data_IF_361269678923
#
_entry.id   IF_361269678923
#
_cell.length_a   1.000
_cell.length_b   1.000
_cell.length_c   1.000
_cell.angle_alpha   90.00
_cell.angle_beta   90.00
_cell.angle_gamma   90.00
#
_symmetry.space_group_name_H-M   'P 1'
#
loop_
_entity.id
_entity.type
_entity.pdbx_description
1 polymer ?
#
# COMPACT_ATOMS: atom_id res chain seq x y z
N UNK A 1 5.59 -30.15 14.34
CA UNK A 1 6.09 -30.83 13.49
C UNK A 1 7.07 -30.55 12.72
N UNK A 2 7.30 -31.26 12.54
CA UNK A 2 9.18 -30.55 11.93
C UNK A 2 8.90 -30.67 10.16
N UNK A 3 8.83 -30.06 9.65
CA UNK A 3 8.75 -29.90 8.28
C UNK A 3 9.73 -29.55 7.47
N UNK A 4 10.96 -30.02 7.67
CA UNK A 4 12.00 -29.60 6.94
C UNK A 4 12.89 -31.17 6.49
N UNK A 5 12.48 -31.85 7.00
CA UNK A 5 13.19 -33.62 6.78
C UNK A 5 12.45 -34.63 5.66
N UNK A 6 12.04 -33.76 4.59
CA UNK A 6 11.89 -35.41 3.52
C UNK A 6 11.61 -34.74 1.69
N UNK A 7 12.11 -33.75 1.66
CA UNK A 7 11.47 -33.56 0.03
C UNK A 7 12.72 -33.52 -0.59
N UNK A 8 12.17 -34.72 -1.46
CA UNK A 8 13.59 -34.86 -2.91
C UNK A 8 13.91 -33.54 -3.71
N UNK A 9 15.14 -33.72 -4.77
CA UNK A 9 14.92 -32.81 -5.35
C UNK A 9 14.18 -32.16 -5.97
N UNK A 10 13.70 -33.54 -6.74
CA UNK A 10 12.56 -33.29 -7.52
C UNK A 10 11.08 -32.77 -6.84
N UNK A 11 10.81 -33.16 -5.56
CA UNK A 11 10.02 -32.59 -4.72
C UNK A 11 10.26 -30.88 -4.57
N UNK A 12 11.09 -30.78 -4.13
CA UNK A 12 11.08 -29.30 -3.85
C UNK A 12 11.45 -28.41 -5.16
N UNK A 13 11.50 -29.38 -6.38
CA UNK A 13 11.65 -28.25 -7.52
C UNK A 13 9.94 -28.23 -8.48
N UNK A 14 9.01 -29.51 -7.58
CA UNK A 14 7.39 -29.24 -8.10
C UNK A 14 6.97 -28.27 -6.71
N UNK A 15 7.57 -27.90 -5.72
CA UNK A 15 7.14 -27.76 -4.99
C UNK A 15 7.60 -26.06 -5.16
N UNK A 16 8.21 -25.76 -5.73
CA UNK A 16 8.67 -24.11 -6.62
C UNK A 16 8.24 -24.20 -7.46
N UNK A 17 8.31 -24.98 -8.69
CA UNK A 17 7.02 -24.72 -9.09
C UNK A 17 5.61 -24.56 -9.12
N UNK A 18 5.31 -24.52 -8.20
CA UNK A 18 3.42 -24.37 -7.47
C UNK A 18 3.47 -23.14 -6.69
N UNK A 19 4.71 -22.87 -6.58
CA UNK A 19 4.66 -21.80 -5.52
C UNK A 19 5.61 -20.41 -5.92
N UNK A 20 6.42 -20.81 -7.42
CA UNK A 20 6.74 -19.45 -8.05
C UNK A 20 5.77 -18.81 -8.49
N UNK A 21 4.39 -18.85 -8.89
CA UNK A 21 3.25 -17.91 -8.95
C UNK A 21 2.47 -17.42 -7.79
N UNK A 22 2.61 -16.17 -7.81
CA UNK A 22 1.19 -15.91 -6.72
C UNK A 22 0.26 -16.79 -6.74
N UNK A 23 -0.95 -17.25 -5.71
CA UNK A 23 -2.20 -17.64 -5.99
C UNK A 23 -3.48 -16.35 -6.36
N UNK A 24 -2.96 -15.03 -6.08
CA UNK A 24 -3.62 -14.09 -6.62
C UNK A 24 -2.57 -13.44 -8.03
N UNK A 25 -1.98 -14.15 -9.09
CA UNK A 25 -1.29 -13.63 -10.08
C UNK A 25 -2.46 -13.25 -11.00
N UNK A 26 -3.66 -13.38 -11.30
CA UNK A 26 -4.65 -13.25 -11.95
C UNK A 26 -5.61 -12.07 -11.44
N UNK A 27 -5.58 -11.72 -10.33
CA UNK A 27 -6.21 -10.95 -9.80
C UNK A 27 -5.68 -10.38 -8.48
N UNK A 28 -4.86 -9.26 -8.65
CA UNK A 28 -3.92 -8.76 -8.02
C UNK A 28 -4.53 -7.72 -7.39
N UNK A 29 -5.82 -7.60 -7.34
CA UNK A 29 -6.15 -6.36 -6.80
C UNK A 29 -6.70 -6.64 -5.51
N UNK A 30 -6.61 -6.12 -4.43
CA UNK A 30 -7.65 -5.89 -3.04
C UNK A 30 -8.58 -6.75 -3.11
N UNK A 31 -8.75 -7.70 -2.31
CA UNK A 31 -10.08 -8.17 -2.04
C UNK A 31 -11.04 -7.09 -1.40
N UNK A 32 -11.79 -6.79 -2.26
CA UNK A 32 -13.08 -5.48 -1.19
C UNK A 32 -13.89 -6.12 -0.44
N UNK A 33 -14.17 -7.73 0.26
CA UNK A 33 -14.28 -7.88 1.16
C UNK A 33 -13.63 -7.70 2.78
N UNK A 34 -12.11 -7.46 2.06
CA UNK A 34 -11.36 -7.61 3.61
C UNK A 34 -11.54 -6.26 4.13
N UNK A 35 -11.77 -6.42 5.30
CA UNK A 35 -11.82 -4.90 6.23
C UNK A 35 -10.83 -3.98 6.34
N UNK A 36 -9.54 -4.48 5.67
CA UNK A 36 -8.44 -3.11 5.56
C UNK A 36 -8.69 -2.34 3.86
N UNK A 37 -9.66 -2.65 3.09
CA UNK A 37 -9.94 -2.52 1.76
C UNK A 37 -11.10 -1.81 2.17
N UNK A 38 -11.95 -1.98 3.14
CA UNK A 38 -12.77 -0.93 3.72
C UNK A 38 -12.59 0.36 4.55
N UNK A 39 -11.52 0.08 5.05
CA UNK A 39 -10.87 1.58 5.62
C UNK A 39 -10.65 2.81 4.81
N UNK A 40 -11.34 3.74 5.61
CA UNK A 40 -11.06 4.92 4.46
C UNK A 40 -9.84 5.34 5.24
N UNK A 41 -9.01 5.93 4.29
CA UNK A 41 -7.88 6.90 3.94
C UNK A 41 -7.84 7.94 5.16
N UNK A 42 -7.46 7.29 6.59
CA UNK A 42 -7.99 8.40 7.74
C UNK A 42 -6.61 9.99 7.43
N UNK A 43 -7.24 10.95 7.35
CA UNK A 43 -6.33 11.98 7.58
C UNK A 43 -5.59 12.78 6.77
N UNK A 44 -4.60 11.64 6.23
CA UNK A 44 -3.39 12.53 5.27
C UNK A 44 -3.64 13.05 4.19
N UNK A 45 -4.83 12.52 3.26
CA UNK A 45 -5.18 13.38 1.91
C UNK A 45 -5.51 14.68 2.39
N UNK A 46 -6.06 14.78 3.42
CA UNK A 46 -6.11 16.29 3.51
C UNK A 46 -4.98 16.97 4.02
N UNK A 47 -4.37 16.62 4.45
CA UNK A 47 -2.86 18.06 5.08
C UNK A 47 -2.69 18.62 3.77
N UNK A 48 -2.06 18.08 2.81
CA UNK A 48 -1.59 18.93 1.51
C UNK A 48 -2.25 19.81 1.31
N UNK A 49 -3.77 20.04 0.64
CA UNK A 49 -4.75 20.92 0.52
C UNK A 49 -4.65 21.71 1.77
N UNK A 50 -4.64 21.84 2.76
CA UNK A 50 -4.72 22.33 4.25
C UNK A 50 -3.12 23.46 4.04
N UNK A 51 -2.02 22.75 3.80
CA UNK A 51 -0.78 23.19 3.87
C UNK A 51 -0.69 24.35 2.80
N UNK A 52 -1.69 23.88 1.44
CA UNK A 52 -1.10 24.58 0.22
C UNK A 52 -2.43 26.14 0.64
N UNK A 53 -3.66 25.79 0.92
CA UNK A 53 -4.50 27.42 1.58
C UNK A 53 -3.88 28.00 2.39
N UNK A 54 -2.94 27.35 3.69
CA UNK A 54 -2.02 28.25 4.78
C UNK A 54 -0.71 28.69 3.68
N UNK A 55 -0.19 28.20 2.77
CA UNK A 55 0.89 29.07 2.11
C UNK A 55 0.09 30.28 1.42
N UNK A 56 -0.85 29.77 0.43
CA UNK A 56 -1.54 30.90 -0.42
C UNK A 56 -1.97 32.12 0.75
N UNK A 57 -2.27 31.94 1.87
CA UNK A 57 -2.91 32.93 2.73
C UNK A 57 -1.55 33.57 3.49
N UNK A 58 -0.72 32.99 4.00
CA UNK A 58 0.61 34.12 4.23
C UNK A 58 1.33 34.64 3.10
N UNK A 59 1.16 34.10 1.90
CA UNK A 59 1.93 34.58 0.94
C UNK A 59 0.97 36.21 0.35
N UNK A 60 -0.38 35.65 0.44
CA UNK A 60 -0.97 36.64 0.41
C UNK A 60 -1.11 38.30 1.34
N UNK A 61 -1.02 37.67 2.35
CA UNK A 61 -0.42 38.75 4.00
C UNK A 61 0.19 39.10 3.44
N UNK A 62 1.27 38.83 3.43
CA UNK A 62 2.93 39.25 3.50
C UNK A 62 2.49 40.85 1.96
N UNK A 63 1.92 39.65 1.01
CA UNK A 63 1.88 40.93 -0.64
C UNK A 63 1.00 42.13 0.02
N UNK A 64 -0.01 42.27 0.90
CA UNK A 64 -0.89 42.52 1.72
C UNK A 64 -0.41 44.16 2.31
N UNK A 65 0.62 43.64 3.22
CA UNK A 65 1.25 44.17 4.76
C UNK A 65 2.56 44.95 4.07
N UNK A 66 2.67 44.61 2.88
CA UNK A 66 4.51 45.09 2.10
C UNK A 66 5.40 44.23 2.98
N UNK A 67 4.99 43.11 3.61
CA UNK A 67 6.17 42.21 4.17
C UNK A 67 6.98 41.78 3.52
#
# INVERSE_FOLDING_TARGET
>A
MDTRESQTPEEELQHLKEVSQPEDYEHPEPDETQPEAREPSRGLPWVLPLVVVVAVALVGFMLLTGL
#
